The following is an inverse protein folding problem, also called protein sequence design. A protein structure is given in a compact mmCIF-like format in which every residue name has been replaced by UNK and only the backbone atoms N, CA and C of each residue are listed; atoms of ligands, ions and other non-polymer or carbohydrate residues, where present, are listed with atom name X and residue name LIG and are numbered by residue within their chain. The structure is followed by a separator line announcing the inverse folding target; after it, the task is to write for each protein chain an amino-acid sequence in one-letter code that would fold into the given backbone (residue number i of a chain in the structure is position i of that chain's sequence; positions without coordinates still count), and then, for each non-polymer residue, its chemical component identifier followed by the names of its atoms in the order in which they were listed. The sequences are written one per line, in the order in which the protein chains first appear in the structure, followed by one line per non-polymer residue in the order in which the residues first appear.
data_IF_294489275766
#
_entry.id   IF_294489275766
#
_cell.length_a   1.000
_cell.length_b   1.000
_cell.length_c   1.000
_cell.angle_alpha   90.00
_cell.angle_beta   90.00
_cell.angle_gamma   90.00
#
_symmetry.space_group_name_H-M   'P 1'
#
loop_
_entity.id
_entity.type
_entity.pdbx_description
1 polymer ?
#
# COMPACT_ATOMS: atom_id res chain seq x y z
N UNK A 1 9.50 -5.66 7.45
CA UNK A 1 9.95 -4.35 7.43
C UNK A 1 9.24 -3.44 6.27
N UNK A 2 10.05 -2.25 6.33
CA UNK A 2 9.44 -1.41 5.10
C UNK A 2 10.77 -0.03 4.89
N UNK A 3 10.83 -0.20 3.41
CA UNK A 3 12.26 0.81 3.09
C UNK A 3 12.07 2.04 3.56
N UNK A 4 13.53 2.63 3.99
CA UNK A 4 13.58 3.58 4.75
C UNK A 4 14.78 4.17 5.22
N UNK A 5 15.00 4.80 3.77
CA UNK A 5 16.31 5.11 3.45
C UNK A 5 17.04 6.01 4.58
N UNK A 6 16.70 7.04 5.84
CA UNK A 6 16.82 7.55 7.11
C UNK A 6 17.23 6.27 8.12
N UNK A 7 16.89 5.73 8.04
CA UNK A 7 17.14 4.08 8.85
C UNK A 7 18.17 3.36 8.09
N UNK A 8 18.77 3.89 6.81
CA UNK A 8 19.58 2.77 6.17
C UNK A 8 19.01 1.82 5.48
N UNK A 9 17.55 1.46 5.72
CA UNK A 9 16.52 0.12 5.22
C UNK A 9 16.69 0.32 4.13
N UNK A 10 17.28 -0.27 2.91
CA UNK A 10 16.86 -0.59 1.56
C UNK A 10 15.97 -1.81 1.30
N UNK A 11 15.75 -1.76 0.14
CA UNK A 11 15.04 -3.16 -0.69
C UNK A 11 15.69 -4.55 -0.17
N UNK A 12 17.06 -4.22 -0.65
CA UNK A 12 17.88 -5.74 0.24
C UNK A 12 17.40 -6.32 1.69
N UNK A 13 17.18 -5.33 2.33
CA UNK A 13 16.94 -5.79 4.03
C UNK A 13 15.24 -6.16 4.03
N UNK A 14 14.96 -6.06 2.92
CA UNK A 14 13.24 -6.89 2.69
C UNK A 14 13.55 -7.85 2.37
N UNK A 15 12.73 -9.02 2.45
CA UNK A 15 12.04 -10.26 1.78
C UNK A 15 11.61 -10.63 0.51
N UNK A 16 12.00 -9.52 -0.09
CA UNK A 16 11.48 -9.23 -1.71
C UNK A 16 11.98 -10.66 -2.59
N UNK A 17 12.90 -10.89 -2.57
CA UNK A 17 13.25 -11.98 -3.16
C UNK A 17 12.79 -13.24 -3.02
N UNK A 18 12.31 -13.62 -1.83
CA UNK A 18 11.38 -14.67 -1.46
C UNK A 18 10.05 -14.41 -1.77
N UNK A 19 9.31 -13.28 -1.73
CA UNK A 19 8.36 -12.96 -2.72
C UNK A 19 8.47 -13.44 -4.07
N UNK A 20 9.06 -12.40 -4.92
CA UNK A 20 9.41 -13.06 -5.98
C UNK A 20 9.12 -14.26 -6.76
N UNK A 21 10.21 -15.34 -5.73
CA UNK A 21 9.96 -16.92 -5.63
C UNK A 21 8.62 -17.28 -5.77
N UNK A 22 7.56 -16.62 -5.15
CA UNK A 22 5.79 -17.30 -5.03
C UNK A 22 4.84 -16.76 -5.77
N UNK A 23 6.02 -16.19 -6.50
CA UNK A 23 4.64 -15.62 -7.76
C UNK A 23 3.82 -16.26 -8.81
N UNK A 24 4.10 -17.59 -9.24
CA UNK A 24 3.65 -18.04 -10.36
C UNK A 24 2.66 -18.77 -10.48
N UNK A 25 1.68 -18.69 -10.85
CA UNK A 25 0.18 -18.92 -11.04
C UNK A 25 -0.78 -17.70 -10.25
N UNK A 26 0.01 -16.55 -9.81
CA UNK A 26 -0.81 -15.48 -8.91
C UNK A 26 -1.18 -14.52 -9.63
N UNK A 27 -2.65 -14.36 -9.66
CA UNK A 27 -3.35 -13.60 -10.38
C UNK A 27 -3.30 -11.96 -9.78
N UNK A 28 -3.51 -11.81 -8.69
CA UNK A 28 -3.46 -10.65 -8.14
C UNK A 28 -2.14 -10.45 -6.28
N UNK A 29 -1.56 -9.62 -6.31
CA UNK A 29 -1.14 -8.99 -5.50
C UNK A 29 -1.58 -7.99 -4.87
N UNK A 30 -1.98 -8.44 -3.30
CA UNK A 30 -3.05 -7.14 -2.47
C UNK A 30 -1.71 -6.46 -1.45
N UNK A 31 -1.24 -4.95 -1.62
CA UNK A 31 -0.59 -4.85 -0.82
C UNK A 31 -0.96 -3.94 0.34
N UNK A 32 -0.33 -4.63 1.57
CA UNK A 32 -1.14 -4.79 2.70
C UNK A 32 -0.09 -3.79 3.94
N UNK A 33 0.69 -2.77 3.18
CA UNK A 33 1.62 -2.12 4.31
C UNK A 33 1.17 -1.20 4.99
N UNK A 34 1.41 -0.51 6.24
CA UNK A 34 1.32 0.01 7.29
C UNK A 34 0.98 1.03 6.58
N UNK A 35 -0.21 2.29 6.23
CA UNK A 35 -0.23 3.68 5.63
C UNK A 35 0.73 4.70 6.42
N UNK A 36 1.89 4.18 6.10
CA UNK A 36 3.16 5.78 6.60
C UNK A 36 3.76 6.38 5.33
N UNK A 37 4.36 6.74 5.05
CA UNK A 37 5.20 7.71 4.05
C UNK A 37 6.21 6.64 3.98
N UNK A 38 7.02 5.49 4.33
CA UNK A 38 7.78 4.63 3.76
C UNK A 38 6.72 3.14 3.42
N UNK A 39 5.46 3.07 4.56
CA UNK A 39 4.99 1.95 3.92
C UNK A 39 4.48 2.63 2.32
N UNK A 40 4.06 3.83 2.06
CA UNK A 40 3.75 4.20 0.60
C UNK A 40 4.85 4.20 -0.18
N UNK A 41 6.02 4.25 0.05
CA UNK A 41 7.15 4.02 -0.77
C UNK A 41 7.52 3.20 -1.37
N UNK A 42 7.54 2.05 -0.38
CA UNK A 42 7.42 0.73 -0.44
C UNK A 42 6.63 0.23 -1.58
N UNK A 43 4.94 0.43 -0.86
CA UNK A 43 4.13 -0.33 -1.73
C UNK A 43 4.33 0.25 -3.48
N UNK A 44 5.01 1.53 -3.69
CA UNK A 44 4.97 2.50 -5.51
C UNK A 44 6.27 1.19 -5.63
N UNK A 45 7.35 1.09 -4.74
CA UNK A 45 8.73 0.45 -5.03
C UNK A 45 7.81 -1.17 -5.60
N UNK A 46 7.28 -1.68 -4.93
CA UNK A 46 6.54 -3.21 -5.12
C UNK A 46 5.95 -2.98 -5.82
N UNK A 47 5.22 -2.14 -6.23
CA UNK A 47 4.31 -2.29 -7.45
C UNK A 47 5.16 -2.37 -8.72
N UNK A 48 6.29 -0.88 -8.58
CA UNK A 48 7.09 -0.79 -9.90
C UNK A 48 7.51 -1.98 -10.38
N UNK A 49 8.21 -2.63 -9.28
CA UNK A 49 8.79 -4.19 -9.00
C UNK A 49 8.39 -5.34 -10.04
N UNK A 50 6.81 -5.85 -9.53
CA UNK A 50 5.51 -6.71 -9.71
C UNK A 50 4.91 -6.28 -10.99
N UNK A 51 5.38 -4.99 -11.43
CA UNK A 51 3.98 -4.34 -13.00
C UNK A 51 4.76 -5.51 -14.05
N UNK A 52 6.04 -5.53 -14.31
CA UNK A 52 6.50 -6.31 -15.35
C UNK A 52 5.77 -7.69 -15.82
N UNK A 53 5.40 -8.53 -14.94
CA UNK A 53 4.88 -9.68 -14.63
C UNK A 53 3.54 -9.92 -15.42
N UNK A 54 2.46 -8.76 -15.05
CA UNK A 54 1.68 -8.82 -15.81
C UNK A 54 0.45 -9.37 -14.49
N UNK A 55 0.98 -9.24 -13.47
CA UNK A 55 0.10 -9.90 -11.79
C UNK A 55 -0.85 -8.36 -12.01
N UNK A 56 -1.83 -8.23 -11.35
CA UNK A 56 -2.59 -7.48 -11.10
C UNK A 56 -2.24 -7.21 -9.54
N UNK A 57 -1.93 -5.64 -9.30
CA UNK A 57 -1.35 -5.35 -8.23
C UNK A 57 -2.83 -4.08 -7.70
N UNK A 58 -2.90 -4.24 -6.14
CA UNK A 58 -4.13 -3.72 -5.74
C UNK A 58 -3.76 -3.56 -3.82
N UNK A 59 -4.45 -2.69 -3.58
CA UNK A 59 -3.85 -2.08 -2.73
C UNK A 59 -4.95 -2.19 -1.38
N UNK A 60 -4.84 -2.35 0.04
CA UNK A 60 -5.70 -1.79 0.60
C UNK A 60 -5.91 -0.29 1.13
N UNK A 61 -7.76 -0.30 1.25
CA UNK A 61 -8.53 1.33 0.79
C UNK A 61 -8.07 2.08 2.31
N UNK A 62 -8.36 3.05 1.92
CA UNK A 62 -7.68 4.29 3.22
C UNK A 62 -9.17 5.30 3.21
N UNK A 63 -8.90 5.62 4.27
CA UNK A 63 -10.19 6.30 4.72
C UNK A 63 -10.63 6.11 6.12
N UNK A 64 -12.04 6.68 6.57
CA UNK A 64 -12.70 6.62 7.93
C UNK A 64 -12.96 5.19 7.77
N UNK A 65 -12.74 4.86 9.42
CA UNK A 65 -13.12 3.29 9.84
C UNK A 65 -14.58 3.69 10.11
N UNK A 66 -15.42 2.54 9.99
CA UNK A 66 -16.84 2.31 10.30
C UNK A 66 -16.62 2.37 11.86
N UNK A 67 -17.86 3.45 12.36
CA UNK A 67 -17.92 3.46 13.73
C UNK A 67 -17.52 4.82 13.76
N UNK A 68 -16.19 5.35 13.72
CA UNK A 68 -15.48 7.05 13.54
C UNK A 68 -16.18 7.93 13.62
N UNK A 69 -16.41 9.04 14.55
CA UNK A 69 -16.67 10.15 14.28
C UNK A 69 -15.95 11.44 13.38
N UNK A 70 -16.55 11.23 12.22
CA UNK A 70 -16.03 12.81 11.71
C UNK A 70 -15.16 14.15 12.62
N UNK A 71 -15.60 14.23 13.74
CA UNK A 71 -15.16 15.18 14.58
C UNK A 71 -13.81 15.17 15.22
N UNK A 72 -13.79 13.58 15.34
CA UNK A 72 -12.27 12.95 15.38
C UNK A 72 -11.41 12.24 14.61
N UNK A 73 -11.63 12.45 13.28
CA UNK A 73 -10.85 12.26 12.50
C UNK A 73 -9.82 13.13 11.63
N UNK A 74 -8.33 12.54 11.27
CA UNK A 74 -7.68 13.58 11.02
C UNK A 74 -7.97 14.12 9.48
N UNK A 75 -7.11 15.82 9.11
CA UNK A 75 -7.04 16.39 7.85
C UNK A 75 -6.87 14.81 6.63
N UNK A 76 -5.82 14.49 6.90
CA UNK A 76 -5.17 13.76 6.30
C UNK A 76 -6.04 12.25 5.80
N UNK A 77 -6.65 12.08 6.78
CA UNK A 77 -7.64 10.75 6.56
C UNK A 77 -8.84 11.30 5.59
N UNK A 78 -9.44 12.31 6.45
CA UNK A 78 -10.42 13.27 5.58
C UNK A 78 -10.28 13.15 4.11
N UNK A 79 -9.33 14.00 4.06
CA UNK A 79 -8.58 14.13 2.62
C UNK A 79 -8.98 12.96 1.96
N UNK A 80 -8.51 11.90 1.92
CA UNK A 80 -8.48 10.50 1.62
C UNK A 80 -9.20 9.85 1.27
N UNK A 81 -10.53 10.01 2.54
CA UNK A 81 -11.85 9.61 1.83
C UNK A 81 -12.76 10.33 1.03
N UNK A 82 -12.42 11.29 1.00
CA UNK A 82 -13.31 12.63 0.11
C UNK A 82 -12.53 12.45 -1.59
N UNK A 83 -11.34 12.01 -1.58
CA UNK A 83 -10.70 11.37 -3.01
C UNK A 83 -10.87 10.15 -3.57
N UNK A 84 -11.56 9.40 -2.22
CA UNK A 84 -11.91 8.31 -2.79
C UNK A 84 -13.77 8.09 -2.51
N UNK A 85 -14.15 9.00 -2.52
CA UNK A 85 -15.65 8.86 -2.92
C UNK A 85 -16.26 8.52 -3.95
N UNK A 86 -17.52 7.38 -3.46
CA UNK A 86 -17.98 7.01 -4.62
C UNK A 86 -19.47 8.00 -5.15
N UNK A 87 -19.23 7.72 -6.05
CA UNK A 87 -21.06 8.60 -6.73
C UNK A 87 -22.20 7.42 -6.53
N UNK A 88 -22.96 8.02 -5.66
CA UNK A 88 -24.43 7.10 -5.61
C UNK A 88 -25.21 7.76 -6.46
N UNK A 89 -25.95 6.58 -6.77
CA UNK A 89 -26.88 6.74 -8.21
C UNK A 89 -28.21 7.70 -8.18
#
# INVERSE_FOLDING_TARGET
GVISPLDGIGPEALRIKELLGRLEGVEEVILALTPSTEGEATSIYLAKLLKPQGIRITRLARGIPLGSSLEFVDELTLGKALQSRSEMN
#
